data_IF_241768062966
#
_entry.id   IF_241768062966
#
_cell.length_a   1.000
_cell.length_b   1.000
_cell.length_c   1.000
_cell.angle_alpha   90.00
_cell.angle_beta   90.00
_cell.angle_gamma   90.00
#
_symmetry.space_group_name_H-M   'P 1'
#
loop_
_entity.id
_entity.type
_entity.pdbx_description
1 polymer ?
#
# COMPACT_ATOMS: atom_id res chain seq x y z
N UNK A 1 3.50 12.96 -20.52
CA UNK A 1 4.19 11.47 -19.80
C UNK A 1 3.56 10.87 -18.48
N UNK A 2 2.35 10.41 -18.61
CA UNK A 2 1.32 10.05 -17.32
C UNK A 2 2.13 9.26 -16.30
N UNK A 3 2.07 10.05 -15.38
CA UNK A 3 1.88 9.49 -14.22
C UNK A 3 1.96 8.33 -13.37
N UNK A 4 2.54 7.05 -13.63
CA UNK A 4 2.23 5.98 -13.13
C UNK A 4 2.08 6.24 -11.56
N UNK A 5 0.78 6.37 -10.70
CA UNK A 5 0.30 6.94 -9.65
C UNK A 5 0.00 5.10 -9.06
N UNK A 6 0.20 4.95 -8.16
CA UNK A 6 -0.36 3.85 -7.78
C UNK A 6 -1.09 4.01 -6.56
N UNK A 7 -2.65 4.68 -6.71
CA UNK A 7 -3.17 5.13 -5.76
C UNK A 7 -3.62 4.18 -4.95
N UNK A 8 -2.97 4.57 -3.40
CA UNK A 8 -3.26 3.11 -2.33
C UNK A 8 -4.95 2.68 -2.40
N UNK A 9 -5.81 4.22 -2.76
CA UNK A 9 -7.55 4.40 -2.58
C UNK A 9 -7.80 3.24 -3.04
N UNK A 10 -7.11 2.67 -4.46
CA UNK A 10 -7.76 1.66 -5.25
C UNK A 10 -8.20 -0.10 -4.41
N UNK A 11 -7.00 -0.03 -4.05
CA UNK A 11 -6.73 -1.37 -3.13
C UNK A 11 -7.31 -1.27 -1.55
N UNK A 12 -7.73 -0.44 -1.24
CA UNK A 12 -8.14 -0.10 0.10
C UNK A 12 -9.96 -0.46 -0.42
N UNK A 13 -10.19 0.15 -1.59
CA UNK A 13 -11.61 0.09 -2.15
C UNK A 13 -11.74 -1.28 -2.27
N UNK A 14 -11.05 -1.80 -2.97
CA UNK A 14 -11.53 -3.50 -3.66
C UNK A 14 -11.65 -4.60 -2.05
N UNK A 15 -11.03 -3.78 -1.16
CA UNK A 15 -10.77 -4.47 0.21
C UNK A 15 -11.61 -4.29 0.90
N UNK A 16 -12.27 -2.87 0.90
CA UNK A 16 -13.80 -2.51 1.46
C UNK A 16 -15.01 -2.88 1.04
N UNK A 17 -15.45 -3.56 -0.44
CA UNK A 17 -15.98 -4.04 -0.74
C UNK A 17 -16.31 -4.93 -0.39
N UNK A 18 -14.96 -6.05 -0.68
CA UNK A 18 -14.93 -7.21 0.09
C UNK A 18 -15.20 -7.79 1.46
N UNK A 19 -14.80 -7.10 2.31
CA UNK A 19 -15.24 -6.51 3.49
C UNK A 19 -16.85 -6.48 3.44
N UNK A 20 -17.26 -5.83 2.94
CA UNK A 20 -18.81 -5.73 2.78
C UNK A 20 -19.54 -6.75 2.30
N UNK A 21 -19.32 -7.37 1.10
CA UNK A 21 -19.71 -8.94 0.62
C UNK A 21 -19.62 -9.77 1.31
N UNK A 22 -18.84 -9.83 2.88
CA UNK A 22 -18.55 -11.23 3.66
C UNK A 22 -19.34 -10.88 4.92
N UNK A 23 -19.63 -9.20 5.06
CA UNK A 23 -20.78 -9.38 6.26
C UNK A 23 -21.48 -9.37 5.70
N UNK A 24 -22.42 -9.01 4.63
CA UNK A 24 -23.78 -9.14 3.98
C UNK A 24 -24.24 -10.69 3.74
N UNK A 25 -22.93 -11.44 3.49
CA UNK A 25 -23.31 -12.43 3.70
C UNK A 25 -23.18 -13.64 4.98
N UNK A 26 -23.33 -13.13 5.84
CA UNK A 26 -23.53 -13.24 7.36
C UNK A 26 -22.25 -13.90 8.28
N UNK A 27 -21.14 -13.63 7.64
CA UNK A 27 -19.80 -13.88 8.00
C UNK A 27 -19.47 -13.02 8.69
N UNK A 28 -19.87 -12.75 10.28
CA UNK A 28 -19.28 -11.74 11.19
C UNK A 28 -18.71 -12.30 12.08
N UNK A 29 -17.18 -12.04 11.50
CA UNK A 29 -16.05 -12.58 12.49
C UNK A 29 -15.34 -11.61 12.85
N UNK A 30 -14.98 -11.53 14.28
CA UNK A 30 -13.80 -10.22 14.84
C UNK A 30 -12.94 -9.79 14.11
N UNK A 31 -11.92 -10.61 13.35
CA UNK A 31 -11.19 -10.01 12.22
C UNK A 31 -11.69 -9.08 11.23
N UNK A 32 -12.78 -10.21 10.67
CA UNK A 32 -13.49 -8.99 9.04
C UNK A 32 -13.68 -7.76 9.94
N UNK A 33 -14.23 -7.63 10.81
CA UNK A 33 -14.79 -6.09 11.94
C UNK A 33 -13.46 -5.64 12.23
N UNK A 34 -12.31 -6.02 11.96
CA UNK A 34 -10.53 -5.80 12.78
C UNK A 34 -10.27 -4.91 10.99
N UNK A 35 -10.35 -6.05 10.14
CA UNK A 35 -9.90 -5.52 9.07
C UNK A 35 -10.94 -3.56 8.33
N UNK A 36 -12.27 -3.87 8.22
CA UNK A 36 -13.17 -3.14 7.57
C UNK A 36 -12.53 -1.67 8.89
N UNK A 37 -12.56 -2.15 10.01
CA UNK A 37 -12.19 -0.99 11.42
C UNK A 37 -10.71 -0.44 10.22
N UNK A 38 -9.68 -0.75 10.67
CA UNK A 38 -8.39 -0.57 9.67
C UNK A 38 -8.33 0.45 8.79
N UNK A 39 -9.68 0.00 7.57
CA UNK A 39 -10.18 0.68 6.56
C UNK A 39 -10.83 1.65 6.32
N UNK A 40 -11.60 2.11 7.28
CA UNK A 40 -12.36 3.37 7.57
C UNK A 40 -11.71 4.00 8.51
N UNK A 41 -10.29 4.04 9.43
CA UNK A 41 -9.82 4.83 9.89
C UNK A 41 -8.69 5.11 8.72
N UNK A 42 -7.81 4.61 7.94
CA UNK A 42 -7.32 4.80 6.45
C UNK A 42 -7.83 5.66 5.72
N UNK A 43 -9.18 5.27 5.47
CA UNK A 43 -9.82 6.36 4.16
C UNK A 43 -10.10 8.15 4.90
N UNK A 44 -10.03 8.25 6.71
CA UNK A 44 -10.60 8.96 7.19
C UNK A 44 -8.96 10.17 7.44
N UNK A 45 -8.08 8.95 7.30
CA UNK A 45 -6.64 10.09 7.18
C UNK A 45 -6.26 10.50 6.41
N UNK A 46 -6.69 9.75 5.35
CA UNK A 46 -6.67 9.85 3.69
C UNK A 46 -7.60 11.29 3.56
N UNK A 47 -8.57 11.27 3.60
CA UNK A 47 -9.43 12.49 3.33
C UNK A 47 -8.89 13.47 4.18
N UNK A 48 -8.65 14.01 5.42
CA UNK A 48 -8.49 14.51 6.33
C UNK A 48 -7.27 14.90 6.03
N UNK A 49 -6.09 14.03 5.90
CA UNK A 49 -4.64 14.75 5.21
C UNK A 49 -4.53 15.17 4.10
N UNK A 50 -3.95 16.62 4.33
CA UNK A 50 -3.22 17.55 3.22
C UNK A 50 -2.23 17.03 2.69
N UNK A 51 -1.47 15.72 3.28
CA UNK A 51 -0.44 15.96 2.55
C UNK A 51 -0.65 14.70 2.00
N UNK A 52 -0.50 14.68 0.55
CA UNK A 52 -0.14 13.55 -0.39
C UNK A 52 0.45 12.45 -0.68
N UNK A 53 1.60 12.54 0.61
CA UNK A 53 2.56 10.83 0.57
C UNK A 53 1.29 10.17 1.28
N UNK A 54 0.41 9.94 2.19
CA UNK A 54 -0.53 9.11 2.25
C UNK A 54 -2.05 8.59 1.18
N UNK A 55 -1.47 9.51 0.29
CA UNK A 55 -2.40 8.47 -0.99
C UNK A 55 -1.80 7.95 -1.81
N UNK A 56 -0.07 7.48 -1.92
CA UNK A 56 0.36 7.44 -2.89
C UNK A 56 1.21 5.73 -2.04
N UNK A 57 1.32 4.16 -2.32
CA UNK A 57 2.07 3.54 -2.42
C UNK A 57 3.42 4.23 -2.26
N UNK A 58 3.79 4.53 -3.54
CA UNK A 58 5.17 4.84 -3.89
C UNK A 58 5.20 6.15 -4.48
N UNK A 59 5.69 6.77 -3.19
CA UNK A 59 5.52 8.57 -3.66
C UNK A 59 6.72 8.67 -4.41
N UNK A 60 6.75 8.87 -6.01
CA UNK A 60 8.19 9.93 -6.49
C UNK A 60 8.23 11.29 -6.39
N UNK A 61 9.39 11.91 -6.16
CA UNK A 61 9.21 13.15 -6.27
C UNK A 61 9.70 13.32 -7.28
N UNK A 62 9.02 13.76 -8.46
CA UNK A 62 9.35 13.74 -9.99
C UNK A 62 10.60 15.07 -10.54
N UNK A 63 10.78 16.02 -9.51
CA UNK A 63 11.17 17.01 -10.09
C UNK A 63 12.83 16.51 -9.48
N UNK A 64 13.13 15.88 -8.89
CA UNK A 64 14.66 15.93 -8.31
C UNK A 64 14.92 13.69 -9.09
N UNK A 65 13.48 13.17 -9.12
CA UNK A 65 13.52 11.86 -9.73
C UNK A 65 13.97 10.89 -8.75
N UNK A 66 13.73 11.30 -7.08
CA UNK A 66 14.16 10.38 -6.17
C UNK A 66 13.04 9.71 -5.57
N UNK A 67 12.71 8.53 -5.29
CA UNK A 67 11.74 8.05 -3.82
C UNK A 67 11.68 9.14 -2.55
N UNK A 68 10.48 9.41 -1.87
CA UNK A 68 10.47 9.89 -1.20
C UNK A 68 10.06 9.07 0.16
N UNK A 69 10.98 8.47 0.49
CA UNK A 69 10.67 7.17 1.62
C UNK A 69 10.26 8.40 2.91
N UNK A 70 8.86 8.08 3.28
CA UNK A 70 8.37 8.74 4.33
C UNK A 70 7.85 7.90 5.61
N UNK A 71 8.21 7.98 6.67
CA UNK A 71 8.01 6.82 7.85
C UNK A 71 6.04 6.86 7.63
N UNK A 72 5.39 8.19 7.28
CA UNK A 72 4.15 8.13 6.83
C UNK A 72 3.24 6.81 5.50
N UNK A 73 4.18 6.81 4.61
CA UNK A 73 3.82 6.27 3.71
C UNK A 73 4.44 4.45 4.01
N UNK A 74 5.27 4.10 5.08
CA UNK A 74 5.64 2.76 5.74
C UNK A 74 4.41 2.12 6.45
N UNK A 75 3.89 3.28 6.98
CA UNK A 75 3.02 3.29 7.70
C UNK A 75 1.36 3.37 7.13
N UNK A 76 1.02 3.59 6.17
CA UNK A 76 -0.01 3.43 5.02
C UNK A 76 0.00 1.96 4.82
N UNK A 77 1.51 1.93 4.12
CA UNK A 77 1.46 0.41 3.32
C UNK A 77 1.52 -0.87 4.81
N UNK A 78 1.87 -0.52 5.40
CA UNK A 78 1.94 -1.78 6.79
C UNK A 78 0.22 -1.55 7.57
N UNK A 79 -0.57 -0.78 7.51
CA UNK A 79 -2.00 -0.98 7.81
C UNK A 79 -2.80 -1.24 6.89
N UNK A 80 -2.46 -1.13 5.21
CA UNK A 80 -2.92 -1.71 4.33
C UNK A 80 -2.51 -3.55 4.31
N UNK A 81 -1.57 -4.06 4.60
CA UNK A 81 -0.93 -5.24 4.85
C UNK A 81 -1.63 -5.66 5.75
N UNK A 82 -1.98 -5.36 7.02
CA UNK A 82 -2.53 -5.66 8.18
C UNK A 82 -3.93 -5.81 8.04
N UNK A 83 -5.00 -4.93 7.41
CA UNK A 83 -6.39 -4.85 6.78
C UNK A 83 -6.30 -5.95 5.83
N UNK A 84 -5.64 -6.32 4.92
CA UNK A 84 -5.56 -7.80 4.10
C UNK A 84 -5.23 -9.34 5.07
N UNK A 85 -4.53 -8.91 5.99
CA UNK A 85 -4.64 -10.18 6.93
C UNK A 85 -5.72 -10.20 7.64
N UNK A 86 -6.10 -9.53 8.06
CA UNK A 86 -7.59 -9.45 9.19
C UNK A 86 -8.23 -9.79 8.48
N UNK A 87 -8.65 -9.53 7.03
CA UNK A 87 -9.54 -10.09 5.90
C UNK A 87 -9.40 -11.54 5.68
N UNK A 88 -8.34 -11.73 5.53
CA UNK A 88 -7.93 -13.29 4.40
C UNK A 88 -8.02 -14.31 6.05
N UNK A 89 -7.29 -13.59 7.02
CA UNK A 89 -7.76 -14.78 8.22
C UNK A 89 -9.10 -15.05 8.62
N UNK A 90 -9.92 -14.16 8.54
CA UNK A 90 -11.37 -14.09 8.56
C UNK A 90 -12.21 -14.77 7.95
N UNK A 91 -11.58 -14.75 6.04
CA UNK A 91 -12.77 -15.39 5.71
C UNK A 91 -12.11 -16.82 4.91
N UNK A 92 -10.56 -17.47 5.64
CA UNK A 92 -10.08 -18.09 5.15
C UNK A 92 -10.36 -19.51 6.42
N UNK A 93 -10.15 -18.51 7.93
CA UNK A 93 -9.94 -19.25 9.13
C UNK A 93 -8.45 -20.02 8.76
N UNK A 94 -7.71 -19.03 8.40
CA UNK A 94 -6.57 -19.75 7.77
C UNK A 94 -5.52 -18.82 8.16
N UNK A 95 -4.20 -19.12 9.38
CA UNK A 95 -3.22 -18.17 9.32
C UNK A 95 -2.32 -18.43 9.08
N UNK A 96 -2.10 -19.51 8.15
CA UNK A 96 -0.79 -19.66 7.30
C UNK A 96 -1.09 -19.18 6.23
N UNK A 97 -2.36 -18.81 5.27
CA UNK A 97 -2.32 -18.25 3.81
C UNK A 97 -2.07 -16.46 4.37
N UNK A 98 -3.04 -16.52 5.55
CA UNK A 98 -2.46 -14.69 6.27
C UNK A 98 -1.48 -14.26 6.32
N UNK A 99 -0.75 -14.79 6.70
CA UNK A 99 0.90 -15.01 6.78
C UNK A 99 2.02 -14.93 5.82
N UNK A 100 1.45 -15.90 4.68
CA UNK A 100 2.07 -15.57 3.43
C UNK A 100 1.75 -14.26 2.87
N UNK A 101 1.43 -13.62 2.94
CA UNK A 101 0.02 -12.40 2.34
C UNK A 101 0.88 -11.28 3.29
N UNK A 102 1.63 -11.64 4.41
CA UNK A 102 1.67 -10.30 4.83
C UNK A 102 3.80 -10.62 4.44
N UNK A 103 4.22 -11.44 4.72
CA UNK A 103 5.42 -11.85 4.14
C UNK A 103 5.94 -11.66 2.40
N UNK A 104 4.72 -11.59 1.83
CA UNK A 104 4.35 -11.21 0.36
C UNK A 104 4.64 -9.67 0.61
N UNK A 105 3.64 -9.00 1.18
CA UNK A 105 3.05 -7.75 0.64
C UNK A 105 4.24 -6.62 0.90
N UNK A 106 4.95 -7.06 2.60
CA UNK A 106 6.37 -6.60 3.21
C UNK A 106 7.40 -6.82 2.11
N UNK A 107 8.05 -7.82 1.75
CA UNK A 107 8.59 -8.18 0.90
C UNK A 107 8.90 -7.62 -0.52
N UNK A 108 7.52 -7.78 -1.05
CA UNK A 108 7.47 -6.54 -2.77
C UNK A 108 7.97 -5.59 -1.91
N UNK A 109 7.32 -4.53 -1.21
CA UNK A 109 7.28 -3.38 -0.84
C UNK A 109 9.02 -3.00 -0.83
N UNK A 110 9.88 -4.05 -0.30
CA UNK A 110 11.84 -3.40 -0.21
C UNK A 110 11.96 -4.22 -1.49
N UNK A 111 11.57 -4.85 -2.14
CA UNK A 111 11.95 -5.02 -3.76
C UNK A 111 11.69 -4.34 -4.78
N UNK A 112 10.35 -3.50 -4.34
CA UNK A 112 10.13 -2.40 -5.41
C UNK A 112 10.64 -1.26 -5.29
N UNK A 113 10.93 -0.86 -4.06
CA UNK A 113 11.53 0.13 -3.66
C UNK A 113 12.93 0.43 -3.75
N UNK A 114 13.88 -0.61 -3.44
CA UNK A 114 15.12 -1.29 -4.71
C UNK A 114 15.42 -0.63 -5.83
N UNK A 115 14.24 -1.54 -6.65
CA UNK A 115 13.68 -1.31 -7.86
C UNK A 115 13.75 0.02 -8.55
N UNK A 116 12.68 0.51 -7.99
CA UNK A 116 13.24 2.20 -7.98
C UNK A 116 13.90 2.85 -7.91
N UNK A 117 14.59 2.69 -6.62
CA UNK A 117 15.78 3.47 -6.72
C UNK A 117 16.95 3.06 -7.60
N UNK A 118 17.62 1.61 -7.48
CA UNK A 118 18.47 1.41 -8.77
C UNK A 118 17.80 1.91 -10.23
N UNK A 119 16.63 1.99 -10.62
CA UNK A 119 16.15 2.76 -12.01
C UNK A 119 16.40 4.38 -11.90
N UNK A 120 16.39 5.14 -10.90
CA UNK A 120 16.09 6.33 -11.11
C UNK A 120 17.74 6.71 -10.99
N UNK A 121 18.64 6.05 -10.42
CA UNK A 121 20.25 6.18 -9.79
C UNK A 121 20.96 6.12 -11.24
N UNK A 122 20.43 5.60 -12.35
CA UNK A 122 20.60 5.18 -13.75
C UNK A 122 20.35 6.12 -14.17
N UNK A 123 19.04 6.57 -14.40
CA UNK A 123 18.76 7.96 -15.14
C UNK A 123 19.83 9.41 -14.36
N UNK A 124 19.69 9.52 -13.51
CA UNK A 124 20.61 10.61 -12.98
C UNK A 124 22.03 10.34 -13.58
N UNK A 125 22.41 9.35 -13.64
CA UNK A 125 23.92 8.61 -14.26
C UNK A 125 23.90 8.80 -15.62
N UNK A 126 23.08 8.96 -17.00
CA UNK A 126 22.92 9.05 -18.18
C UNK A 126 22.70 10.84 -17.95
N UNK A 127 21.47 11.55 -17.83
CA UNK A 127 21.71 12.90 -17.51
C UNK A 127 23.37 13.58 -17.25
N UNK A 128 24.09 13.06 -16.36
CA UNK A 128 25.15 13.59 -15.93
C UNK A 128 26.08 13.10 -17.31
N UNK A 129 26.26 12.00 -17.81
CA UNK A 129 26.97 11.93 -19.10
C UNK A 129 26.73 12.88 -20.31
N UNK A 130 25.40 12.70 -20.67
CA UNK A 130 25.04 13.74 -21.37
C UNK A 130 25.38 15.48 -21.53
N UNK A 131 26.23 15.57 -20.18
CA UNK A 131 26.31 17.27 -20.30
C UNK A 131 27.64 17.09 -19.82
N UNK A 132 28.69 16.27 -20.13
CA UNK A 132 30.08 15.67 -19.90
C UNK A 132 30.51 16.09 -21.75
#
# INVERSE_FOLDING_TARGET
MEEKKWPAVTIQGILLAANIAFLLAGQHNHYIIASFTILMFLFTVQSTSVNTRFLYLYPVNISLGIPTPSWDTWILRISIVAAVFFFYWGATESYKVALLIVIVGLGFSVIWDRSIEKHNRKHIERLVADKS
#
